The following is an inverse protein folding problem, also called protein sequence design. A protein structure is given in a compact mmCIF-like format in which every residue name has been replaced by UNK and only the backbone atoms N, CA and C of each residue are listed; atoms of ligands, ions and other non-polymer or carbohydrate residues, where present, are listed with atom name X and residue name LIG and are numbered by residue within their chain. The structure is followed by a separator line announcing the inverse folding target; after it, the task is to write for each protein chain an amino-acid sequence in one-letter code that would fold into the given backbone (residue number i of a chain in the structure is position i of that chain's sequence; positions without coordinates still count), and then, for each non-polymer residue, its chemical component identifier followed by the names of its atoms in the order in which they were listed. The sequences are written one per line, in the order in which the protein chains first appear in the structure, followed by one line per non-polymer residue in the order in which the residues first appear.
data_IF_469270568718
#
_entry.id   IF_469270568718
#
_cell.length_a   1.000
_cell.length_b   1.000
_cell.length_c   1.000
_cell.angle_alpha   90.00
_cell.angle_beta   90.00
_cell.angle_gamma   90.00
#
_symmetry.space_group_name_H-M   'P 1'
#
loop_
_entity.id
_entity.type
_entity.pdbx_description
1 polymer ?
#
# COMPACT_ATOMS: atom_id res chain seq x y z
N UNK A 1 -6.42 40.85 -25.82
CA UNK A 1 -4.70 41.03 -26.46
C UNK A 1 -4.10 41.77 -24.93
N UNK A 2 -3.38 40.75 -24.67
CA UNK A 2 -1.84 41.23 -24.32
C UNK A 2 -1.06 40.19 -24.01
N UNK A 3 0.53 40.33 -24.48
CA UNK A 3 1.59 39.27 -24.80
C UNK A 3 2.20 39.23 -23.02
N UNK A 4 2.80 38.46 -22.59
CA UNK A 4 4.50 38.40 -22.25
C UNK A 4 4.86 36.60 -21.79
N UNK A 5 6.02 36.44 -21.90
CA UNK A 5 6.94 37.20 -22.69
C UNK A 5 7.84 35.49 -22.10
N UNK A 6 8.28 34.65 -23.54
CA UNK A 6 9.58 33.80 -23.28
C UNK A 6 10.56 34.16 -22.20
N UNK A 7 11.05 33.14 -21.51
CA UNK A 7 12.38 33.24 -20.99
C UNK A 7 13.59 32.33 -21.16
N UNK A 8 14.20 32.63 -22.42
CA UNK A 8 14.92 31.37 -23.04
C UNK A 8 16.57 31.77 -22.24
N UNK A 9 16.80 30.34 -21.41
CA UNK A 9 18.26 30.30 -20.68
C UNK A 9 18.97 29.79 -21.47
N UNK A 10 19.78 30.65 -21.86
CA UNK A 10 21.33 29.37 -22.92
C UNK A 10 22.26 29.58 -22.31
N UNK A 11 22.51 27.96 -21.75
CA UNK A 11 23.43 27.39 -21.13
C UNK A 11 24.67 27.38 -22.54
N UNK A 12 26.03 27.67 -21.89
CA UNK A 12 27.08 27.82 -22.65
C UNK A 12 27.89 27.04 -22.40
N UNK A 13 27.89 25.46 -22.65
CA UNK A 13 29.03 24.46 -22.65
C UNK A 13 30.29 25.21 -22.93
N UNK A 14 31.14 25.06 -22.32
CA UNK A 14 32.48 25.58 -22.03
C UNK A 14 33.85 24.08 -22.37
N UNK A 15 33.97 23.23 -23.20
CA UNK A 15 34.94 22.28 -23.42
C UNK A 15 36.14 22.47 -23.13
N UNK A 16 36.54 22.14 -22.33
CA UNK A 16 38.14 22.91 -21.99
C UNK A 16 39.15 21.58 -22.42
N UNK A 17 39.58 21.20 -23.49
CA UNK A 17 40.69 20.48 -23.85
C UNK A 17 42.16 20.58 -23.27
N UNK A 18 42.33 19.48 -22.45
CA UNK A 18 43.25 19.11 -21.62
C UNK A 18 44.32 18.13 -22.75
N UNK A 19 45.83 18.31 -22.68
CA UNK A 19 46.94 17.59 -23.31
C UNK A 19 47.27 16.41 -22.76
N UNK A 20 46.85 14.97 -23.06
CA UNK A 20 47.42 14.40 -22.64
C UNK A 20 48.74 13.68 -22.81
N UNK A 21 49.83 13.96 -22.22
CA UNK A 21 51.28 13.36 -22.00
C UNK A 21 51.37 11.81 -21.68
N UNK A 22 51.63 11.18 -22.73
CA UNK A 22 51.31 9.23 -22.76
C UNK A 22 52.77 9.65 -21.95
N UNK A 23 52.60 9.50 -20.72
CA UNK A 23 54.49 8.46 -19.90
C UNK A 23 54.58 6.79 -20.50
N UNK A 24 55.57 6.77 -20.57
CA UNK A 24 55.91 5.37 -20.88
C UNK A 24 55.61 4.70 -19.41
N UNK A 25 54.65 3.75 -19.46
CA UNK A 25 54.77 2.36 -17.83
C UNK A 25 55.47 1.80 -18.24
N UNK A 26 56.72 1.88 -17.01
CA UNK A 26 57.50 0.56 -16.65
C UNK A 26 56.75 -0.72 -16.09
N UNK A 27 56.66 -1.91 -17.12
CA UNK A 27 55.65 -2.89 -16.50
C UNK A 27 56.33 -3.30 -15.57
N UNK A 28 55.01 -3.29 -14.44
CA UNK A 28 55.43 -3.94 -13.07
C UNK A 28 55.04 -5.63 -13.30
N UNK A 29 55.82 -6.08 -12.21
CA UNK A 29 56.52 -7.23 -11.98
C UNK A 29 54.33 -7.70 -11.81
N UNK A 30 53.93 -9.43 -12.14
CA UNK A 30 52.85 -9.89 -11.98
C UNK A 30 52.14 -9.90 -10.51
N UNK A 31 51.76 -9.14 -10.36
CA UNK A 31 51.36 -9.40 -8.87
C UNK A 31 51.14 -11.52 -8.20
N UNK A 32 51.35 -11.47 -6.61
CA UNK A 32 51.49 -12.88 -6.57
C UNK A 32 49.93 -13.37 -6.25
N UNK A 33 50.01 -14.53 -6.51
CA UNK A 33 48.78 -15.15 -6.75
C UNK A 33 47.90 -15.36 -5.12
N UNK A 34 47.00 -14.71 -5.08
CA UNK A 34 46.00 -14.34 -3.92
C UNK A 34 44.72 -15.23 -4.11
N UNK A 35 45.05 -15.99 -3.06
CA UNK A 35 43.58 -17.32 -3.30
C UNK A 35 42.45 -16.13 -3.53
N UNK A 36 41.54 -16.90 -4.46
CA UNK A 36 40.44 -16.18 -4.39
C UNK A 36 39.60 -16.07 -3.73
N UNK A 37 39.04 -14.87 -2.84
CA UNK A 37 37.81 -14.79 -1.75
C UNK A 37 37.01 -16.29 -1.92
N UNK A 38 36.62 -16.94 -1.00
CA UNK A 38 35.31 -17.71 -1.01
C UNK A 38 34.40 -16.68 -1.65
N UNK A 39 33.73 -17.56 -2.51
CA UNK A 39 32.44 -17.37 -3.48
C UNK A 39 31.58 -17.24 -2.25
N UNK A 40 31.09 -15.65 -1.86
CA UNK A 40 30.02 -15.54 -1.44
C UNK A 40 28.25 -16.35 -1.86
N UNK A 41 27.63 -16.75 -1.37
CA UNK A 41 26.51 -17.50 -1.77
C UNK A 41 25.76 -16.56 -2.52
N UNK A 42 24.71 -16.85 -3.71
CA UNK A 42 24.38 -15.88 -4.89
C UNK A 42 23.52 -15.50 -3.83
N UNK A 43 22.32 -14.50 -3.90
CA UNK A 43 21.78 -13.40 -3.06
C UNK A 43 20.20 -14.54 -3.07
N UNK A 44 19.54 -14.74 -2.03
CA UNK A 44 18.45 -15.42 -1.96
C UNK A 44 17.72 -14.45 -3.34
N UNK A 45 16.96 -15.66 -4.23
CA UNK A 45 15.62 -14.75 -4.94
C UNK A 45 14.42 -13.35 -4.49
N UNK A 46 14.32 -12.81 -4.65
CA UNK A 46 13.41 -11.82 -4.32
C UNK A 46 11.76 -12.51 -4.23
N UNK A 47 11.44 -12.59 -3.21
CA UNK A 47 9.91 -13.36 -2.85
C UNK A 47 9.04 -11.64 -3.87
N UNK A 48 8.62 -13.20 -4.35
CA UNK A 48 7.51 -12.60 -5.22
C UNK A 48 5.56 -12.62 -4.33
N UNK A 49 5.00 -12.01 -4.35
CA UNK A 49 3.71 -11.41 -4.29
C UNK A 49 2.63 -11.16 -4.88
N UNK A 50 1.66 -11.76 -4.81
CA UNK A 50 0.37 -12.25 -5.53
C UNK A 50 -0.62 -10.90 -4.66
N UNK A 51 -1.35 -10.11 -5.37
CA UNK A 51 -2.44 -9.23 -4.49
C UNK A 51 -4.01 -9.87 -4.74
N UNK A 52 -4.24 -10.23 -3.57
CA UNK A 52 -5.63 -10.47 -3.23
C UNK A 52 -6.34 -10.04 -2.79
N UNK A 53 -7.46 -9.30 -4.06
CA UNK A 53 -8.64 -8.05 -3.77
C UNK A 53 -9.95 -8.79 -2.38
N UNK A 54 -10.42 -7.51 -2.43
CA UNK A 54 -11.71 -8.09 -1.39
C UNK A 54 -12.52 -9.09 -2.01
N UNK A 55 -13.12 -9.91 -1.76
CA UNK A 55 -14.24 -10.86 -2.47
C UNK A 55 -15.50 -10.32 -1.44
N UNK A 56 -15.49 -10.06 -0.15
CA UNK A 56 -16.40 -9.35 0.50
C UNK A 56 -16.12 -8.27 1.37
N UNK A 57 -17.31 -6.93 1.54
CA UNK A 57 -16.92 -6.15 2.39
C UNK A 57 -18.76 -5.44 2.97
N UNK A 58 -17.86 -5.42 4.17
CA UNK A 58 -19.30 -4.74 5.11
C UNK A 58 -19.23 -3.54 5.86
N UNK A 59 -20.20 -2.90 6.39
CA UNK A 59 -19.49 -1.75 7.37
C UNK A 59 -20.64 -1.52 7.99
N UNK A 60 -20.75 -0.51 9.57
CA UNK A 60 -21.97 -0.45 10.35
C UNK A 60 -23.10 0.20 9.24
N UNK A 61 -23.14 0.91 8.04
CA UNK A 61 -24.16 1.51 7.86
C UNK A 61 -24.59 0.17 6.08
N UNK A 62 -23.70 -0.58 6.22
CA UNK A 62 -23.97 -1.72 5.29
C UNK A 62 -23.73 -3.22 5.96
N UNK A 63 -24.19 -3.57 6.71
CA UNK A 63 -23.82 -4.83 7.60
C UNK A 63 -23.36 -5.75 7.03
N UNK A 64 -24.66 -6.18 5.23
CA UNK A 64 -24.72 -7.00 4.55
C UNK A 64 -23.97 -6.91 3.38
N UNK A 65 -23.03 -6.02 3.21
CA UNK A 65 -22.47 -5.32 2.23
C UNK A 65 -23.25 -5.71 1.01
N UNK A 66 -24.25 -5.62 0.72
CA UNK A 66 -25.35 -5.56 -0.14
C UNK A 66 -25.62 -4.17 -0.70
N UNK A 67 -25.74 -3.34 -0.32
CA UNK A 67 -25.88 -1.64 -0.63
C UNK A 67 -25.35 -1.54 -2.35
N UNK A 68 -26.12 -1.13 -2.90
CA UNK A 68 -25.70 -0.70 -4.42
C UNK A 68 -25.63 0.42 -4.87
N UNK A 69 -26.06 1.20 -3.81
CA UNK A 69 -25.98 3.01 -3.85
C UNK A 69 -24.45 2.91 -3.94
N UNK A 70 -24.12 4.64 -4.35
CA UNK A 70 -22.99 4.96 -4.50
C UNK A 70 -22.18 4.85 -3.17
N UNK A 71 -21.11 5.00 -3.07
CA UNK A 71 -20.04 4.69 -1.62
C UNK A 71 -20.36 3.67 -0.96
N UNK A 72 -21.27 2.30 -1.76
CA UNK A 72 -21.51 1.72 -0.59
C UNK A 72 -19.85 0.37 -0.55
N UNK A 73 -19.88 -0.63 0.37
CA UNK A 73 -18.91 -1.07 1.12
C UNK A 73 -18.51 -2.04 -0.54
N UNK A 74 -19.50 -2.95 -1.32
CA UNK A 74 -19.52 -3.51 -2.21
C UNK A 74 -18.71 -2.90 -3.46
N UNK A 75 -18.24 -1.61 -3.56
CA UNK A 75 -17.64 -0.83 -4.27
C UNK A 75 -15.73 -1.23 -3.85
N UNK A 76 -15.93 -1.76 -2.96
CA UNK A 76 -14.61 -2.53 -2.69
C UNK A 76 -14.21 -4.22 -3.66
N UNK A 77 -15.19 -4.13 -3.93
CA UNK A 77 -15.03 -5.84 -4.35
C UNK A 77 -14.76 -5.87 -5.57
N UNK A 78 -13.16 -6.95 -5.66
CA UNK A 78 -12.44 -7.25 -7.02
C UNK A 78 -11.46 -6.27 -6.87
N UNK A 79 -10.01 -6.36 -8.11
CA UNK A 79 -9.40 -5.85 -8.20
C UNK A 79 -9.50 -3.99 -8.74
N UNK A 80 -9.23 -3.04 -8.64
CA UNK A 80 -9.38 -1.75 -8.57
C UNK A 80 -9.85 -1.89 -10.23
N UNK A 81 -10.97 -0.79 -10.32
CA UNK A 81 -11.37 -0.47 -11.27
C UNK A 81 -10.30 0.20 -12.35
N UNK A 82 -10.48 0.26 -13.75
CA UNK A 82 -9.47 0.86 -14.70
C UNK A 82 -9.67 2.32 -14.55
N UNK A 83 -11.38 3.01 -14.29
CA UNK A 83 -11.16 4.30 -14.44
C UNK A 83 -10.78 5.28 -12.55
N UNK A 84 -10.84 3.88 -11.82
CA UNK A 84 -9.80 4.64 -10.68
C UNK A 84 -8.07 4.34 -10.67
N UNK A 85 -8.16 3.99 -11.20
CA UNK A 85 -6.60 3.72 -11.87
C UNK A 85 -5.97 4.54 -12.31
N UNK A 86 -6.87 5.05 -13.67
CA UNK A 86 -6.60 6.25 -14.82
C UNK A 86 -6.30 7.65 -14.07
N UNK A 87 -6.97 7.88 -12.98
CA UNK A 87 -7.45 8.78 -12.24
C UNK A 87 -5.82 9.74 -11.87
N UNK A 88 -5.72 11.07 -12.29
CA UNK A 88 -4.57 12.08 -11.59
C UNK A 88 -5.14 13.03 -10.79
N UNK A 89 -6.56 13.17 -10.56
CA UNK A 89 -7.32 14.25 -9.23
C UNK A 89 -7.59 13.79 -8.58
N UNK A 90 -7.02 14.32 -6.68
CA UNK A 90 -7.46 13.61 -5.46
C UNK A 90 -8.89 14.45 -5.62
N UNK A 91 -9.94 13.68 -5.71
CA UNK A 91 -11.13 14.22 -5.55
C UNK A 91 -12.32 12.96 -5.56
N UNK A 92 -13.68 13.39 -4.71
CA UNK A 92 -14.22 12.79 -4.32
C UNK A 92 -15.06 11.72 -5.03
N UNK A 93 -15.15 10.74 -5.11
CA UNK A 93 -15.62 9.42 -5.66
C UNK A 93 -16.96 8.66 -5.09
N UNK A 94 -18.34 8.46 -5.76
CA UNK A 94 -18.76 7.60 -4.97
C UNK A 94 -19.12 6.38 -6.12
N UNK A 95 -18.77 6.45 -6.87
CA UNK A 95 -19.19 5.60 -8.24
C UNK A 95 -18.94 4.26 -8.24
N UNK A 96 -17.48 4.02 -7.98
CA UNK A 96 -16.80 3.32 -7.62
C UNK A 96 -15.64 3.16 -6.45
N UNK A 97 -16.35 3.83 -5.34
CA UNK A 97 -15.57 3.77 -4.53
C UNK A 97 -16.16 3.40 -3.00
N UNK A 98 -15.90 2.98 -2.30
CA UNK A 98 -16.44 3.34 -0.76
C UNK A 98 -16.31 4.14 -0.20
N UNK A 99 -17.39 5.01 0.33
CA UNK A 99 -17.16 6.58 1.13
C UNK A 99 -17.98 6.26 2.66
N UNK A 100 -17.31 6.77 3.22
CA UNK A 100 -17.69 6.27 5.52
C UNK A 100 -18.58 7.07 5.09
N UNK A 101 -19.75 6.62 6.05
CA UNK A 101 -21.02 7.80 6.83
C UNK A 101 -20.33 8.87 7.45
N UNK A 102 -21.24 10.20 7.05
CA UNK A 102 -20.85 11.00 8.43
C UNK A 102 -21.23 10.54 9.99
N UNK A 103 -21.96 9.93 10.36
CA UNK A 103 -22.14 9.25 11.77
C UNK A 103 -21.46 8.14 11.64
N UNK A 104 -20.59 8.00 12.97
CA UNK A 104 -20.06 6.96 13.09
C UNK A 104 -20.68 5.69 14.02
N UNK A 105 -20.13 4.74 14.12
CA UNK A 105 -18.40 4.42 13.53
C UNK A 105 -18.07 4.39 12.12
N UNK A 106 -16.95 4.73 11.90
CA UNK A 106 -16.28 4.52 10.18
C UNK A 106 -15.37 3.22 10.26
N UNK A 107 -15.89 2.47 9.87
CA UNK A 107 -14.95 1.39 9.49
C UNK A 107 -15.39 0.38 8.14
N UNK A 108 -14.68 -0.15 7.80
CA UNK A 108 -14.84 -1.15 6.55
C UNK A 108 -14.07 -2.65 6.93
N UNK A 109 -15.24 -3.83 7.00
CA UNK A 109 -14.03 -5.22 6.78
C UNK A 109 -14.56 -5.41 5.80
N UNK A 110 -13.36 -6.07 5.01
CA UNK A 110 -13.28 -6.66 3.93
C UNK A 110 -12.75 -8.29 3.86
N UNK A 111 -12.83 -9.05 3.19
CA UNK A 111 -12.49 -10.60 3.42
C UNK A 111 -12.02 -10.64 2.24
N UNK A 112 -11.27 -11.69 1.96
CA UNK A 112 -10.17 -11.75 0.47
C UNK A 112 -10.24 -13.42 0.45
N UNK A 113 -11.01 -14.30 0.96
CA UNK A 113 -11.10 -15.53 0.84
C UNK A 113 -12.29 -15.87 0.80
N UNK A 114 -13.41 -17.36 0.39
CA UNK A 114 -14.27 -18.10 0.89
C UNK A 114 -13.53 -18.84 2.29
N UNK A 115 -12.69 -19.70 1.70
CA UNK A 115 -12.33 -20.72 2.54
C UNK A 115 -10.49 -19.76 3.35
N UNK A 116 -10.75 -19.83 4.84
CA UNK A 116 -9.43 -18.65 4.98
C UNK A 116 -8.50 -20.09 5.15
N UNK A 117 -7.21 -19.96 4.29
CA UNK A 117 -6.28 -20.30 3.90
C UNK A 117 -4.81 -19.98 3.55
N UNK A 118 -4.81 -18.23 3.94
CA UNK A 118 -3.75 -17.63 3.65
C UNK A 118 -3.27 -17.31 5.42
N UNK A 119 -2.08 -17.77 5.88
CA UNK A 119 -1.52 -17.86 7.12
C UNK A 119 -0.73 -16.27 7.01
N UNK A 120 -0.86 -15.55 8.41
CA UNK A 120 0.06 -14.36 8.77
C UNK A 120 1.60 -14.17 8.27
N UNK A 121 2.10 -15.38 8.10
CA UNK A 121 3.69 -15.34 7.75
C UNK A 121 3.83 -15.42 6.09
N UNK A 122 2.52 -15.24 6.06
CA UNK A 122 2.41 -15.13 3.93
C UNK A 122 2.24 -13.64 3.68
N UNK A 123 1.73 -12.85 4.52
CA UNK A 123 1.53 -11.81 4.14
C UNK A 123 1.91 -10.77 4.28
N UNK A 124 2.64 -10.32 3.36
CA UNK A 124 3.98 -9.17 3.16
C UNK A 124 2.95 -7.31 3.42
N UNK A 125 1.78 -7.48 3.56
CA UNK A 125 0.98 -6.44 3.26
C UNK A 125 -0.09 -5.84 2.96
N UNK A 126 -0.88 -4.88 3.20
CA UNK A 126 -2.44 -4.43 2.51
C UNK A 126 -1.93 -3.89 1.71
N UNK A 127 -2.91 -3.23 0.97
CA UNK A 127 -2.69 -2.40 -0.54
C UNK A 127 -4.14 -1.82 -0.18
N UNK A 128 -4.03 -0.10 -0.37
CA UNK A 128 -5.25 0.50 -0.47
C UNK A 128 -5.05 1.73 -1.41
N UNK A 129 -6.65 1.58 -2.25
CA UNK A 129 -6.35 2.96 -3.62
C UNK A 129 -7.27 3.62 -3.24
N UNK A 130 -6.33 4.92 -2.79
CA UNK A 130 -7.60 5.88 -2.19
C UNK A 130 -7.10 6.69 -3.46
N UNK A 131 -8.79 7.50 -3.60
CA UNK A 131 -9.44 8.54 -4.41
C UNK A 131 -9.32 9.44 -4.34
N UNK A 132 -9.59 9.82 -2.79
CA UNK A 132 -9.95 11.27 -1.93
C UNK A 132 -9.52 10.88 -0.64
N UNK A 133 -8.64 12.10 -0.51
CA UNK A 133 -7.94 12.09 0.93
C UNK A 133 -9.19 12.41 1.98
N UNK A 134 -9.95 13.31 1.58
CA UNK A 134 -10.75 14.15 2.48
C UNK A 134 -10.44 15.39 3.28
N UNK A 135 -10.54 15.44 4.78
CA UNK A 135 -10.23 16.57 5.44
C UNK A 135 -9.99 16.04 6.86
N UNK A 136 -10.02 15.17 7.20
CA UNK A 136 -10.03 14.07 8.18
C UNK A 136 -8.58 13.80 9.01
N UNK A 137 -8.13 13.94 10.13
CA UNK A 137 -6.63 13.92 10.20
C UNK A 137 -6.64 12.51 11.67
N UNK A 138 -6.19 11.66 11.60
CA UNK A 138 -5.75 11.02 10.45
C UNK A 138 -6.99 10.53 9.55
N UNK A 139 -6.76 10.64 8.07
CA UNK A 139 -7.53 9.72 7.07
C UNK A 139 -8.07 8.68 7.82
N UNK A 140 -6.99 7.47 7.69
CA UNK A 140 -6.72 6.00 8.21
C UNK A 140 -6.12 6.07 9.92
N UNK A 141 -7.06 5.73 10.12
CA UNK A 141 -7.41 5.87 12.10
C UNK A 141 -6.01 4.70 12.45
N UNK A 142 -6.69 3.05 11.75
CA UNK A 142 -5.93 2.27 11.91
C UNK A 142 -6.28 0.97 11.02
N UNK A 143 -5.30 0.34 10.19
CA UNK A 143 -6.14 -0.86 9.99
C UNK A 143 -5.41 -2.05 10.64
N UNK A 144 -6.15 -2.89 10.77
CA UNK A 144 -6.06 -4.48 11.42
C UNK A 144 -6.44 -5.88 10.55
N UNK A 145 -5.89 -6.75 11.03
CA UNK A 145 -6.17 -7.79 9.94
C UNK A 145 -6.83 -8.30 11.28
N UNK A 146 -8.04 -9.54 10.63
CA UNK A 146 -8.58 -10.18 11.55
C UNK A 146 -7.87 -11.76 11.51
N UNK A 147 -7.24 -12.17 12.80
CA UNK A 147 -6.96 -13.37 12.30
C UNK A 147 -6.95 -14.81 13.62
N UNK A 148 -7.52 -15.57 13.27
CA UNK A 148 -7.37 -16.61 13.93
C UNK A 148 -6.22 -17.27 14.31
N UNK A 149 -5.58 -17.42 15.67
CA UNK A 149 -4.30 -18.08 15.66
C UNK A 149 -4.88 -19.61 15.84
N UNK A 150 -3.92 -20.60 15.58
CA UNK A 150 -4.04 -21.90 15.57
C UNK A 150 -4.38 -22.43 16.41
N UNK A 151 -5.22 -23.53 16.05
CA UNK A 151 -5.63 -24.47 17.13
C UNK A 151 -7.21 -23.57 18.56
N UNK A 152 -7.31 -22.22 17.83
CA UNK A 152 -8.27 -21.41 18.42
C UNK A 152 -9.31 -21.49 17.57
N UNK A 153 -10.31 -21.24 18.37
CA UNK A 153 -12.10 -20.67 17.74
C UNK A 153 -12.60 -18.69 17.77
N UNK A 154 -11.19 -18.06 18.58
CA UNK A 154 -11.54 -16.69 18.51
C UNK A 154 -10.90 -16.26 17.21
N UNK A 155 -10.88 -15.00 16.94
CA UNK A 155 -10.60 -14.08 16.38
C UNK A 155 -9.62 -12.71 17.20
N UNK A 156 -8.37 -12.52 16.45
CA UNK A 156 -8.00 -11.60 17.45
C UNK A 156 -7.59 -10.37 16.39
N UNK A 157 -7.55 -8.87 16.26
CA UNK A 157 -7.09 -8.09 15.18
C UNK A 157 -5.52 -7.89 15.73
N UNK A 158 -4.93 -8.14 14.87
CA UNK A 158 -3.48 -7.75 14.42
C UNK A 158 -3.05 -5.96 13.44
N UNK A 159 -2.96 -5.34 14.36
CA UNK A 159 -2.73 -3.97 14.18
C UNK A 159 -1.78 -4.01 13.19
N UNK A 160 -1.96 -3.54 12.07
CA UNK A 160 -1.08 -3.53 10.91
C UNK A 160 -0.74 -2.15 10.78
N UNK A 161 -1.27 -1.06 10.43
CA UNK A 161 -0.87 0.54 10.88
C UNK A 161 -1.81 0.94 11.72
N UNK A 162 -1.26 1.99 12.42
CA UNK A 162 -1.80 2.99 13.20
C UNK A 162 -1.62 4.70 12.82
N UNK A 163 -2.82 5.24 12.43
CA UNK A 163 -2.94 6.80 11.50
C UNK A 163 -2.40 7.49 12.53
N UNK A 164 -1.54 8.59 12.45
CA UNK A 164 -0.88 9.83 13.07
C UNK A 164 -1.09 11.07 12.84
N UNK A 165 -0.96 12.29 13.30
CA UNK A 165 -1.08 13.69 12.91
C UNK A 165 -0.26 13.77 11.42
N UNK A 166 0.85 13.01 11.56
CA UNK A 166 1.47 13.48 10.14
C UNK A 166 1.39 12.44 9.10
N UNK A 167 0.61 11.61 9.04
CA UNK A 167 0.33 10.48 7.94
C UNK A 167 0.30 11.60 6.69
N UNK A 168 1.32 10.92 5.59
CA UNK A 168 1.60 11.40 4.52
C UNK A 168 0.89 10.40 3.61
N UNK A 169 -0.38 10.34 2.96
CA UNK A 169 -1.18 9.69 2.49
C UNK A 169 -1.36 10.21 0.99
N UNK A 170 -0.88 9.83 -0.12
CA UNK A 170 -0.69 10.36 -1.61
C UNK A 170 -2.21 9.89 -1.63
N UNK A 171 -2.31 10.82 -2.99
CA UNK A 171 -4.00 10.82 -3.53
C UNK A 171 -4.22 11.05 -4.62
N UNK A 172 -4.25 10.94 -5.73
CA UNK A 172 -5.08 9.57 -5.84
C UNK A 172 -3.69 8.31 -5.61
N UNK A 173 -3.67 6.99 -5.24
CA UNK A 173 -2.64 6.59 -4.97
C UNK A 173 -2.90 5.26 -4.65
N UNK A 174 -2.47 4.06 -4.49
CA UNK A 174 -1.96 3.21 -4.36
C UNK A 174 -0.83 2.93 -3.10
N UNK A 175 -1.37 2.93 -1.50
CA UNK A 175 -1.07 2.87 -0.49
C UNK A 175 -0.18 1.85 0.00
N UNK A 176 0.54 1.15 0.22
CA UNK A 176 1.08 -0.22 0.49
C UNK A 176 1.63 -0.39 2.31
N UNK A 177 0.45 -1.14 3.15
CA UNK A 177 1.11 -0.79 4.26
C UNK A 177 1.96 -2.04 4.60
N UNK A 178 2.98 -2.28 5.21
CA UNK A 178 3.55 -3.64 5.36
C UNK A 178 3.60 -3.89 5.90
N UNK A 179 3.71 -5.75 6.36
CA UNK A 179 3.40 -5.89 7.48
C UNK A 179 4.66 -6.39 8.45
N UNK A 180 5.11 -5.71 9.72
CA UNK A 180 5.99 -6.16 10.33
C UNK A 180 5.48 -6.85 11.48
N UNK A 181 5.95 -7.83 11.51
CA UNK A 181 5.71 -8.22 12.93
C UNK A 181 6.93 -8.02 13.81
N UNK A 182 6.53 -7.95 14.93
CA UNK A 182 7.48 -7.94 16.09
C UNK A 182 7.65 -9.29 16.50
N UNK A 183 8.82 -9.63 16.91
CA UNK A 183 9.68 -10.93 17.29
C UNK A 183 8.30 -11.82 18.23
N UNK A 184 8.01 -10.29 19.08
CA UNK A 184 7.21 -11.62 20.05
C UNK A 184 5.72 -11.79 19.33
N UNK A 185 5.53 -11.63 18.20
CA UNK A 185 4.45 -12.18 17.78
C UNK A 185 5.15 -13.11 16.51
N UNK A 186 5.88 -13.96 16.70
CA UNK A 186 6.58 -14.52 15.70
C UNK A 186 5.59 -15.64 15.68
N UNK A 187 5.09 -16.57 16.63
CA UNK A 187 3.79 -17.04 16.78
C UNK A 187 2.61 -16.98 16.23
N UNK A 188 2.53 -15.75 16.07
CA UNK A 188 1.35 -15.17 15.09
C UNK A 188 1.59 -16.20 13.63
N UNK A 189 2.80 -16.34 13.23
CA UNK A 189 2.95 -16.50 11.46
C UNK A 189 2.25 -17.32 10.85
N UNK A 190 1.69 -18.93 12.09
CA UNK A 190 0.60 -19.57 11.60
C UNK A 190 -0.96 -19.34 11.44
N UNK A 191 -1.31 -18.63 12.28
CA UNK A 191 -2.60 -17.75 12.46
C UNK A 191 -3.28 -17.63 10.57
N UNK A 192 -4.09 -17.63 10.89
CA UNK A 192 -5.25 -17.69 10.11
C UNK A 192 -5.47 -16.08 9.40
N UNK A 193 -5.35 -15.80 8.16
CA UNK A 193 -6.32 -14.44 7.87
C UNK A 193 -7.69 -14.87 7.82
N UNK A 194 -8.25 -14.25 8.31
CA UNK A 194 -9.75 -13.89 8.35
C UNK A 194 -10.45 -13.07 7.05
N UNK A 195 -9.93 -11.94 7.29
CA UNK A 195 -9.99 -10.61 6.74
C UNK A 195 -9.38 -9.28 7.40
N UNK A 196 -9.67 -8.31 6.81
CA UNK A 196 -8.63 -6.89 7.65
C UNK A 196 -10.10 -5.79 7.67
N UNK A 197 -9.67 -4.83 8.50
CA UNK A 197 -10.44 -3.62 8.86
C UNK A 197 -9.99 -2.73 8.61
N UNK A 198 -10.77 -1.71 7.96
CA UNK A 198 -10.12 -0.55 7.85
C UNK A 198 -10.67 0.30 8.61
N UNK A 199 -10.17 1.24 9.38
CA UNK A 199 -10.79 2.02 10.14
C UNK A 199 -10.72 3.48 9.66
N UNK A 200 -11.85 4.77 9.68
CA UNK A 200 -11.62 6.09 9.42
C UNK A 200 -11.51 7.00 10.80
N UNK A 201 -10.94 7.94 10.55
CA UNK A 201 -10.98 8.49 11.69
C UNK A 201 -12.48 8.96 11.76
N UNK A 202 -12.91 9.24 13.32
CA UNK A 202 -13.78 9.19 13.91
C UNK A 202 -14.08 11.08 13.72
N UNK A 203 -13.37 11.94 13.46
CA UNK A 203 -13.24 13.60 13.20
C UNK A 203 -14.97 13.85 12.85
N UNK A 204 -15.29 15.42 13.09
CA UNK A 204 -16.31 15.85 12.65
C UNK A 204 -16.33 16.16 10.98
N UNK A 205 -17.22 16.11 10.05
CA UNK A 205 -17.07 16.12 9.25
C UNK A 205 -18.70 16.64 8.76
N UNK A 206 -19.04 18.12 7.68
CA UNK A 206 -20.27 18.30 7.32
C UNK A 206 -20.96 17.78 6.43
N UNK A 207 -19.64 17.00 5.67
CA UNK A 207 -20.43 16.59 4.10
C UNK A 207 -19.59 15.44 3.70
N UNK A 208 -20.37 14.43 2.96
CA UNK A 208 -19.66 13.29 2.70
C UNK A 208 -18.40 13.70 1.85
N UNK A 209 -18.38 14.87 0.73
CA UNK A 209 -17.26 14.57 0.33
C UNK A 209 -15.59 15.14 0.77
N UNK A 210 -15.94 15.63 2.29
CA UNK A 210 -14.74 15.66 3.75
C UNK A 210 -14.28 14.41 3.68
N UNK A 211 -15.28 13.17 3.47
CA UNK A 211 -14.67 11.36 3.48
C UNK A 211 -13.76 10.97 2.91
N UNK A 212 -12.97 10.48 3.27
CA UNK A 212 -12.03 9.20 2.33
C UNK A 212 -12.84 8.40 1.26
N UNK A 213 -12.45 8.91 0.25
CA UNK A 213 -12.76 7.18 -1.03
C UNK A 213 -11.92 6.50 -1.33
N UNK A 214 -12.30 5.46 -1.17
CA UNK A 214 -11.75 4.34 -1.22
C UNK A 214 -11.90 3.30 -2.43
N UNK A 215 -10.81 2.84 -2.86
CA UNK A 215 -11.83 2.36 -4.47
C UNK A 215 -11.32 0.62 -4.38
N UNK A 216 -10.54 0.49 -3.65
CA UNK A 216 -9.98 -1.34 -3.62
C UNK A 216 -9.27 -1.22 -2.15
N UNK A 217 -9.01 -2.71 -1.60
CA UNK A 217 -8.48 -2.77 -0.83
C UNK A 217 -7.88 -4.43 -0.69
N UNK A 218 -6.58 -4.78 -0.83
CA UNK A 218 -5.99 -5.58 -1.49
C UNK A 218 -4.88 -6.14 -0.12
N UNK A 219 -4.70 -7.74 -0.37
CA UNK A 219 -3.70 -8.48 0.80
C UNK A 219 -2.36 -8.82 -0.29
N UNK A 220 -1.42 -8.56 0.61
CA UNK A 220 -0.20 -8.95 -0.23
C UNK A 220 0.20 -10.67 -0.14
N UNK A 221 0.56 -11.41 -0.54
CA UNK A 221 0.28 -12.55 0.17
C UNK A 221 1.85 -13.31 -0.75
N UNK A 222 2.47 -14.08 -0.48
CA UNK A 222 3.97 -14.32 -1.08
C UNK A 222 3.47 -15.76 -1.73
N UNK A 223 4.24 -15.68 -2.74
CA UNK A 223 3.92 -16.88 -3.32
C UNK A 223 4.63 -17.99 -3.10
N UNK A 224 3.61 -19.40 -2.88
CA UNK A 224 4.28 -20.81 -3.08
C UNK A 224 5.03 -20.73 -4.30
N UNK A 225 6.55 -21.35 -3.64
CA UNK A 225 7.04 -21.55 -5.28
C UNK A 225 7.55 -23.17 -5.25
#
# INVERSE_FOLDING_TARGET
MKLAAGCAIVLVVLALALPTRVAAAKRRPPPPDVPFPPSFPPPPPPIQYDDLWALAARGPSDPTGNSTVPGACRRLLGAPRPEALSRKKCKPERQFSWVPTIKEPRYVDVRFEVKATITVGRVGGMKVLLLNKGSLQPVISSIELMVTPKNTTGYMPLLLYKGGADQDLHCPATITFPLELPPASASLGDATVLGARVNVSNGAVDDKTFLPSISAVGLMVARLT
#
